data_IF_026206362775
#
_entry.id   IF_026206362775
#
_cell.length_a   1.000
_cell.length_b   1.000
_cell.length_c   1.000
_cell.angle_alpha   90.00
_cell.angle_beta   90.00
_cell.angle_gamma   90.00
#
_symmetry.space_group_name_H-M   'P 1'
#
loop_
_entity.id
_entity.type
_entity.pdbx_description
1 polymer ?
#
# COMPACT_ATOMS: atom_id res chain seq x y z
N UNK A 1 14.35 5.21 -17.27
CA UNK A 1 13.97 6.41 -16.57
C UNK A 1 12.47 6.20 -16.51
N UNK A 2 11.82 7.03 -17.36
CA UNK A 2 10.09 7.36 -18.15
C UNK A 2 9.53 6.42 -18.17
N UNK A 3 10.18 4.68 -18.94
CA UNK A 3 9.67 4.07 -19.76
C UNK A 3 9.62 3.12 -18.29
N UNK A 4 10.35 2.66 -17.46
CA UNK A 4 10.13 2.15 -16.08
C UNK A 4 9.49 2.27 -14.67
N UNK A 5 9.13 4.16 -14.86
CA UNK A 5 8.33 4.64 -14.37
C UNK A 5 6.67 4.32 -15.16
N UNK A 6 6.43 4.31 -15.96
CA UNK A 6 5.50 4.35 -16.43
C UNK A 6 4.35 2.58 -16.31
N UNK A 7 5.83 1.70 -16.32
CA UNK A 7 5.61 0.25 -16.38
C UNK A 7 5.06 -0.38 -15.07
N UNK A 8 5.67 0.63 -14.10
CA UNK A 8 5.61 0.28 -12.51
C UNK A 8 4.24 0.84 -12.20
N UNK A 9 3.97 2.27 -13.04
CA UNK A 9 2.23 2.25 -12.86
C UNK A 9 1.06 1.96 -13.16
N UNK A 10 1.67 1.38 -14.19
CA UNK A 10 1.00 0.45 -15.17
C UNK A 10 0.59 -0.58 -14.44
N UNK A 11 1.56 -1.52 -14.15
CA UNK A 11 1.57 -3.23 -13.07
C UNK A 11 0.80 -2.79 -12.13
N UNK A 12 1.16 -1.52 -10.99
CA UNK A 12 0.53 -1.40 -10.21
C UNK A 12 -1.13 -1.28 -10.01
N UNK A 13 -1.68 -0.47 -10.91
CA UNK A 13 -2.83 -0.15 -11.83
C UNK A 13 -3.96 -1.29 -12.04
N UNK A 14 -3.41 -1.95 -12.38
CA UNK A 14 -3.98 -3.71 -12.87
C UNK A 14 -3.84 -4.37 -11.69
N UNK A 15 -2.50 -4.63 -10.96
CA UNK A 15 -2.92 -4.82 -9.39
C UNK A 15 -3.72 -4.27 -8.80
N UNK A 16 -4.14 -3.26 -8.60
CA UNK A 16 -5.19 -2.76 -8.05
C UNK A 16 -6.67 -3.00 -8.09
N UNK A 17 -6.86 -3.21 -9.74
CA UNK A 17 -8.19 -3.63 -10.70
C UNK A 17 -8.34 -5.69 -10.19
N UNK A 18 -7.51 -5.89 -10.10
CA UNK A 18 -7.47 -7.27 -9.89
C UNK A 18 -7.88 -7.46 -8.63
N UNK A 19 -7.27 -6.82 -7.63
CA UNK A 19 -7.27 -6.66 -6.57
C UNK A 19 -9.09 -6.57 -5.94
N UNK A 20 -9.31 -5.48 -6.39
CA UNK A 20 -10.84 -4.48 -6.21
C UNK A 20 -12.25 -5.56 -5.93
N UNK A 21 -12.59 -6.68 -6.76
CA UNK A 21 -13.61 -7.48 -6.36
C UNK A 21 -13.12 -8.27 -5.26
N UNK A 22 -11.91 -8.66 -4.68
CA UNK A 22 -11.84 -9.60 -3.42
C UNK A 22 -11.88 -8.32 -2.51
N UNK A 23 -11.61 -7.20 -2.40
CA UNK A 23 -11.60 -5.84 -1.40
C UNK A 23 -12.87 -5.68 -1.03
N UNK A 24 -13.68 -5.65 -2.09
CA UNK A 24 -15.52 -5.36 -1.66
C UNK A 24 -16.15 -6.79 -1.53
N UNK A 25 -15.76 -7.83 -1.89
CA UNK A 25 -16.53 -8.95 -1.24
C UNK A 25 -15.67 -8.48 0.35
N UNK A 26 -14.60 -8.83 0.86
CA UNK A 26 -14.42 -8.48 2.12
C UNK A 26 -15.12 -7.45 3.07
N UNK A 27 -15.59 -6.29 2.07
CA UNK A 27 -16.10 -5.14 2.56
C UNK A 27 -17.60 -5.37 3.13
N UNK A 28 -18.33 -5.94 1.90
CA UNK A 28 -19.62 -5.99 2.17
C UNK A 28 -19.74 -7.40 3.17
N UNK A 29 -18.95 -8.13 3.56
CA UNK A 29 -19.04 -9.30 4.55
C UNK A 29 -19.07 -8.53 5.93
N UNK A 30 -18.15 -7.61 5.86
CA UNK A 30 -17.62 -6.93 7.46
C UNK A 30 -18.82 -6.23 7.47
N UNK A 31 -19.50 -5.59 6.64
CA UNK A 31 -20.89 -4.57 6.85
C UNK A 31 -22.16 -5.28 7.55
N UNK A 32 -22.10 -6.89 6.93
CA UNK A 32 -22.83 -7.53 7.49
C UNK A 32 -24.08 -7.47 6.48
N UNK A 33 -23.94 -7.43 5.22
CA UNK A 33 -24.91 -7.18 3.93
C UNK A 33 -24.93 -8.44 3.37
N UNK A 34 -24.64 -9.72 3.79
CA UNK A 34 -25.04 -10.83 2.99
C UNK A 34 -26.54 -11.21 3.47
N UNK A 35 -27.57 -9.82 3.60
CA UNK A 35 -29.63 -10.79 3.94
C UNK A 35 -29.99 -9.92 2.60
N UNK A 36 -29.51 -10.80 1.20
CA UNK A 36 -30.77 -10.78 0.35
C UNK A 36 -30.54 -11.33 -1.29
N UNK A 37 -30.05 -11.90 -1.60
CA UNK A 37 -30.14 -12.77 -2.75
C UNK A 37 -29.46 -12.18 -4.30
N UNK A 38 -28.71 -10.88 -4.00
CA UNK A 38 -27.80 -10.40 -5.13
C UNK A 38 -26.59 -11.54 -5.16
N UNK A 39 -26.66 -11.73 -6.21
CA UNK A 39 -25.24 -11.93 -6.69
C UNK A 39 -23.90 -11.81 -6.43
N UNK A 40 -23.20 -12.48 -5.88
CA UNK A 40 -21.79 -12.73 -5.19
C UNK A 40 -21.17 -11.90 -6.24
N UNK A 41 -21.28 -12.48 -8.10
CA UNK A 41 -20.59 -12.01 -9.00
C UNK A 41 -20.68 -11.16 -9.55
N UNK A 42 -19.55 -10.00 -10.16
CA UNK A 42 -19.83 -8.67 -10.11
C UNK A 42 -20.32 -8.75 -11.85
N UNK A 43 -21.17 -7.39 -11.60
CA UNK A 43 -21.65 -6.32 -12.90
C UNK A 43 -20.22 -5.52 -13.38
N UNK A 44 -19.94 -5.66 -14.38
CA UNK A 44 -18.52 -4.80 -14.74
C UNK A 44 -18.24 -3.26 -14.15
N UNK A 45 -19.40 -2.87 -13.61
CA UNK A 45 -19.42 -1.44 -12.72
C UNK A 45 -18.93 -1.77 -11.46
N UNK A 46 -18.81 -3.10 -11.01
CA UNK A 46 -18.53 -3.44 -9.66
C UNK A 46 -16.75 -3.37 -9.55
N UNK A 47 -16.09 -3.90 -10.71
CA UNK A 47 -14.51 -4.12 -10.67
C UNK A 47 -13.92 -2.90 -10.86
N UNK A 48 -14.91 -1.60 -11.05
CA UNK A 48 -14.27 -0.08 -11.13
C UNK A 48 -14.45 0.59 -10.36
N UNK A 49 -15.77 0.31 -9.26
CA UNK A 49 -16.45 1.19 -8.21
C UNK A 49 -15.38 1.15 -7.02
N UNK A 50 -14.63 2.30 -6.48
CA UNK A 50 -13.87 2.58 -5.39
C UNK A 50 -12.33 2.63 -6.11
N UNK A 51 -11.85 1.81 -6.66
CA UNK A 51 -10.46 1.76 -7.34
C UNK A 51 -9.76 3.15 -8.46
N UNK A 52 -10.91 4.04 -8.77
CA UNK A 52 -10.37 5.29 -9.70
C UNK A 52 -9.36 6.05 -8.63
N UNK A 53 -9.94 5.97 -7.19
CA UNK A 53 -8.86 6.75 -6.05
C UNK A 53 -7.70 5.92 -5.95
N UNK A 54 -7.02 4.87 -5.48
CA UNK A 54 -6.00 4.53 -5.69
C UNK A 54 -5.24 4.07 -6.80
N UNK A 55 -6.13 4.17 -7.58
CA UNK A 55 -5.38 4.46 -9.43
C UNK A 55 -4.31 5.81 -9.47
N UNK A 56 -5.29 6.55 -9.25
CA UNK A 56 -4.94 7.81 -9.87
C UNK A 56 -3.97 8.01 -8.43
N UNK A 57 -3.92 7.63 -6.99
CA UNK A 57 -2.66 8.12 -6.19
C UNK A 57 -1.72 6.93 -6.19
N UNK A 58 -1.59 6.08 -7.13
CA UNK A 58 -0.42 5.07 -6.97
C UNK A 58 0.78 5.98 -7.36
N UNK A 59 0.97 6.07 -8.26
CA UNK A 59 2.41 7.38 -8.72
C UNK A 59 2.69 7.98 -7.81
N UNK A 60 1.55 8.88 -7.50
CA UNK A 60 2.63 9.70 -6.02
C UNK A 60 2.72 8.91 -4.35
N UNK A 61 1.85 8.05 -4.09
CA UNK A 61 2.50 6.96 -3.29
C UNK A 61 3.40 6.28 -3.24
N UNK A 62 3.71 5.74 -4.49
CA UNK A 62 5.17 5.07 -4.89
C UNK A 62 6.39 6.09 -5.03
N UNK A 63 6.29 7.40 -5.56
CA UNK A 63 7.02 8.32 -5.34
C UNK A 63 7.24 9.01 -3.90
N UNK A 64 6.77 9.28 -3.13
CA UNK A 64 6.75 9.48 -1.90
C UNK A 64 7.26 8.17 -1.08
N UNK A 65 7.14 6.97 -1.09
CA UNK A 65 7.38 6.01 -0.35
C UNK A 65 8.67 6.22 -0.77
N UNK A 66 9.68 5.63 -1.86
CA UNK A 66 10.47 5.89 -2.53
C UNK A 66 11.52 7.05 -2.53
N UNK A 67 11.04 8.03 -2.63
CA UNK A 67 12.27 9.41 -2.00
C UNK A 67 12.40 9.64 -0.74
N UNK A 68 11.06 9.13 0.67
CA UNK A 68 11.55 9.31 1.87
C UNK A 68 12.15 8.07 2.01
N UNK A 69 11.95 7.27 2.01
CA UNK A 69 13.18 6.19 2.33
C UNK A 69 14.23 6.09 1.90
N UNK A 70 14.57 6.59 0.75
CA UNK A 70 16.22 7.16 0.22
C UNK A 70 16.60 8.31 1.45
N UNK A 71 15.90 9.37 1.49
CA UNK A 71 16.14 10.13 1.99
C UNK A 71 16.41 9.81 3.79
N UNK A 72 15.31 9.18 3.98
CA UNK A 72 15.79 8.84 5.66
C UNK A 72 16.69 7.88 5.31
N UNK A 73 17.29 7.10 4.57
CA UNK A 73 18.38 6.80 4.86
C UNK A 73 19.62 6.68 4.93
N UNK A 74 19.89 7.34 3.81
CA UNK A 74 20.78 8.77 4.31
C UNK A 74 21.32 9.59 5.02
N UNK A 75 20.24 9.91 5.97
CA UNK A 75 19.92 10.84 6.48
C UNK A 75 20.54 10.08 8.22
N UNK A 76 19.90 8.72 8.35
CA UNK A 76 20.10 8.34 9.23
C UNK A 76 22.05 7.50 9.57
N UNK A 77 22.42 7.03 7.99
CA UNK A 77 23.24 6.53 7.36
C UNK A 77 24.06 7.28 8.33
N UNK A 78 24.43 9.00 8.08
CA UNK A 78 25.00 9.83 7.70
C UNK A 78 25.12 10.10 9.46
N UNK A 79 24.24 10.31 10.29
CA UNK A 79 23.82 10.55 11.76
C UNK A 79 24.13 9.49 13.13
N UNK A 80 23.87 8.38 12.14
CA UNK A 80 24.70 7.22 13.18
C UNK A 80 25.71 6.72 12.82
N UNK A 81 26.62 7.03 11.84
CA UNK A 81 28.09 7.20 11.02
C UNK A 81 28.20 5.38 11.00
N UNK A 82 26.59 4.97 10.97
CA UNK A 82 26.84 3.26 10.74
C UNK A 82 26.43 2.99 9.63
N UNK A 83 27.10 1.71 9.20
CA UNK A 83 26.97 0.96 8.07
C UNK A 83 25.08 0.95 8.26
N UNK A 84 24.86 0.11 6.55
CA UNK A 84 23.65 -0.31 6.34
C UNK A 84 23.27 -1.46 7.34
N UNK A 85 22.30 -0.85 8.49
CA UNK A 85 21.33 -2.06 9.19
C UNK A 85 20.26 -2.31 9.53
N UNK A 86 19.49 -3.19 9.86
CA UNK A 86 18.78 -3.95 9.52
C UNK A 86 17.51 -3.01 10.70
N UNK A 87 17.90 -2.02 11.65
CA UNK A 87 17.33 -0.98 12.14
C UNK A 87 17.07 0.77 11.47
N UNK A 88 18.38 0.76 10.22
CA UNK A 88 18.38 1.96 9.77
C UNK A 88 17.11 1.42 8.56
N UNK A 89 16.95 0.22 7.83
CA UNK A 89 15.99 0.10 7.38
C UNK A 89 14.88 -0.08 7.51
N UNK A 90 14.53 -0.21 8.84
CA UNK A 90 13.40 -0.10 9.43
C UNK A 90 12.87 1.06 9.81
N UNK A 91 13.58 1.84 10.48
CA UNK A 91 13.55 3.59 10.61
C UNK A 91 12.92 3.89 9.29
N UNK A 92 14.00 3.99 8.17
CA UNK A 92 13.39 4.99 6.87
C UNK A 92 12.60 3.99 6.08
N UNK A 93 11.96 3.27 6.33
CA UNK A 93 10.80 2.32 5.72
C UNK A 93 9.79 2.96 6.80
N UNK A 94 9.46 3.04 8.32
CA UNK A 94 8.66 3.40 9.05
C UNK A 94 8.67 5.28 8.58
N UNK A 95 9.46 5.91 8.44
CA UNK A 95 9.60 7.06 7.46
C UNK A 95 8.75 6.95 6.49
N UNK A 96 9.19 6.16 5.50
CA UNK A 96 8.23 6.28 4.57
C UNK A 96 7.19 5.88 4.30
N UNK A 97 6.82 5.46 5.64
CA UNK A 97 5.08 4.67 5.75
C UNK A 97 4.25 5.89 6.30
N UNK A 98 4.97 6.72 7.02
CA UNK A 98 4.52 8.35 7.68
C UNK A 98 4.46 8.98 6.44
N UNK A 99 5.65 9.05 5.13
CA UNK A 99 5.28 10.19 4.45
C UNK A 99 4.19 9.79 3.36
N UNK A 100 3.99 8.32 3.10
CA UNK A 100 2.93 7.66 1.84
C UNK A 100 1.70 8.20 2.86
N UNK A 101 1.45 8.15 4.07
CA UNK A 101 -0.19 8.47 4.92
C UNK A 101 -0.62 9.55 4.51
N UNK A 102 -0.03 10.74 4.10
CA UNK A 102 -0.26 12.09 4.07
C UNK A 102 -1.14 11.68 2.30
N UNK A 103 -0.79 11.16 1.45
CA UNK A 103 -1.75 10.95 0.04
C UNK A 103 -2.46 9.07 0.58
N UNK A 104 -1.91 8.45 1.37
CA UNK A 104 -3.11 7.75 1.29
C UNK A 104 -4.21 7.77 2.22
N UNK A 105 -3.83 7.94 3.32
CA UNK A 105 -5.49 8.34 4.43
C UNK A 105 -6.50 9.42 3.37
N UNK A 106 -6.53 10.47 2.76
CA UNK A 106 -7.84 10.82 1.93
C UNK A 106 -7.97 9.98 0.76
N UNK A 107 -7.29 8.78 0.26
CA UNK A 107 -7.42 8.36 -0.72
C UNK A 107 -8.13 7.08 -0.51
N UNK A 108 -7.69 6.47 0.42
CA UNK A 108 -8.42 5.30 1.93
C UNK A 108 -9.68 5.90 2.28
N UNK A 109 -10.09 7.00 2.71
CA UNK A 109 -10.61 7.49 3.62
C UNK A 109 -11.88 7.85 2.19
N UNK A 110 -12.01 8.07 1.15
CA UNK A 110 -12.95 8.24 -0.22
C UNK A 110 -12.99 7.01 -0.88
N UNK A 111 -12.34 5.86 -0.48
CA UNK A 111 -12.63 4.40 -1.18
C UNK A 111 -13.55 3.58 0.06
N UNK A 112 -13.24 3.77 1.23
CA UNK A 112 -14.43 3.26 2.37
C UNK A 112 -15.69 4.04 2.27
N UNK A 113 -15.62 5.03 1.93
CA UNK A 113 -17.00 5.81 2.11
C UNK A 113 -17.50 5.51 0.47
N UNK A 114 -17.04 5.46 -0.95
CA UNK A 114 -17.40 4.72 -1.48
C UNK A 114 -17.69 3.36 -1.83
N UNK A 115 -17.23 2.64 -1.36
CA UNK A 115 -17.39 1.19 -1.10
C UNK A 115 -18.99 0.90 -0.18
N UNK A 116 -18.84 1.59 0.94
CA UNK A 116 -20.43 1.59 1.70
C UNK A 116 -21.11 2.02 1.38
N UNK A 117 -20.96 3.59 0.71
CA UNK A 117 -22.46 3.80 0.03
C UNK A 117 -22.83 2.83 -0.96
N UNK A 118 -24.13 2.48 -0.86
CA UNK A 118 -24.59 1.40 -2.01
C UNK A 118 -25.16 1.97 -2.85
N UNK A 119 -25.44 3.46 -2.71
CA UNK A 119 -25.65 4.27 -4.36
C UNK A 119 -24.62 4.89 -4.93
N UNK A 120 -24.27 4.93 -6.12
CA UNK A 120 -23.65 5.18 -7.53
C UNK A 120 -22.80 6.62 -7.20
N UNK A 121 -22.49 6.80 -6.24
CA UNK A 121 -21.75 8.55 -5.67
C UNK A 121 -20.63 8.34 -6.24
N UNK A 122 -20.24 9.12 -7.25
CA UNK A 122 -18.98 9.26 -7.79
C UNK A 122 -17.99 9.64 -6.82
N UNK A 123 -16.50 9.31 -6.38
CA UNK A 123 -15.74 9.32 -5.90
C UNK A 123 -15.31 10.79 -5.98
N UNK A 124 -15.35 11.73 -6.59
CA UNK A 124 -15.50 12.95 -6.74
C UNK A 124 -16.75 13.68 -5.91
N UNK A 125 -17.67 12.86 -5.95
CA UNK A 125 -19.35 13.99 -5.45
C UNK A 125 -18.82 13.71 -3.59
N UNK A 126 -17.74 12.60 -3.18
CA UNK A 126 -18.05 12.33 -2.11
C UNK A 126 -16.61 13.37 -1.38
N UNK A 127 -15.53 13.08 -2.15
CA UNK A 127 -14.64 14.07 -2.06
C UNK A 127 -14.86 15.28 -1.86
N UNK A 128 -15.81 16.23 -2.62
CA UNK A 128 -16.50 17.24 -2.17
C UNK A 128 -17.28 17.82 -1.26
N UNK A 129 -17.97 16.50 -0.60
CA UNK A 129 -18.59 16.75 0.01
C UNK A 129 -18.05 16.61 1.34
N UNK A 130 -17.01 15.48 1.97
CA UNK A 130 -16.03 16.00 2.78
C UNK A 130 -15.43 17.26 2.99
N UNK A 131 -15.23 17.90 1.59
CA UNK A 131 -13.97 18.80 1.95
C UNK A 131 -15.53 20.22 2.68
N UNK A 132 -16.24 20.28 1.77
CA UNK A 132 -17.58 21.47 2.04
C UNK A 132 -17.45 21.19 3.28
N UNK A 133 -17.37 19.98 3.98
CA UNK A 133 -18.13 19.89 5.39
C UNK A 133 -17.27 19.75 6.65
N UNK A 134 -16.03 19.46 6.14
CA UNK A 134 -15.24 18.75 7.44
C UNK A 134 -13.70 19.43 6.69
N UNK A 135 -13.82 20.14 6.05
CA UNK A 135 -12.20 20.87 5.06
C UNK A 135 -11.28 19.83 4.89
N UNK A 136 -9.90 20.14 5.16
CA UNK A 136 -8.69 19.33 5.10
C UNK A 136 -8.39 18.18 6.30
N UNK A 137 -8.98 18.71 7.76
CA UNK A 137 -9.08 17.79 8.44
C UNK A 137 -10.16 16.69 8.63
N UNK A 138 -11.28 16.82 7.55
CA UNK A 138 -12.31 16.00 7.70
C UNK A 138 -11.61 14.51 7.45
N UNK A 139 -10.21 14.99 6.01
CA UNK A 139 -9.58 13.58 5.36
C UNK A 139 -9.16 12.81 6.65
N UNK A 140 -8.35 13.52 7.78
CA UNK A 140 -7.44 12.91 8.51
C UNK A 140 -7.86 12.42 9.80
N UNK A 141 -8.88 12.45 9.62
CA UNK A 141 -9.80 12.28 11.11
C UNK A 141 -9.50 10.44 11.62
N UNK A 142 -9.47 10.57 12.70
CA UNK A 142 -8.55 9.21 13.03
C UNK A 142 -6.97 8.28 12.28
N UNK A 143 -6.18 9.64 11.27
CA UNK A 143 -5.25 9.13 10.32
C UNK A 143 -4.19 8.86 11.47
N UNK A 144 -4.46 9.10 12.90
CA UNK A 144 -3.05 9.20 13.62
C UNK A 144 -2.94 7.34 14.04
N UNK A 145 -4.20 6.41 13.94
CA UNK A 145 -3.63 5.14 14.07
C UNK A 145 -3.61 4.64 12.70
N UNK A 146 -4.10 4.90 11.87
CA UNK A 146 -3.47 4.92 10.25
C UNK A 146 -2.06 5.41 9.88
N UNK A 147 -1.62 6.07 10.10
CA UNK A 147 -0.22 6.33 10.51
C UNK A 147 0.82 5.38 11.01
N UNK A 148 0.26 5.09 12.23
CA UNK A 148 1.24 4.32 12.83
C UNK A 148 1.31 2.84 12.68
N UNK A 149 0.10 2.70 12.24
CA UNK A 149 -0.24 1.22 10.98
C UNK A 149 0.61 1.51 9.66
N UNK A 150 0.71 1.95 9.20
CA UNK A 150 1.15 1.80 7.62
C UNK A 150 3.15 2.46 8.48
N UNK A 151 3.37 3.16 8.87
CA UNK A 151 4.37 3.24 9.88
C UNK A 151 5.31 1.88 10.11
N UNK A 152 4.26 1.50 10.83
CA UNK A 152 5.18 -0.27 11.33
C UNK A 152 5.22 -1.20 10.25
N UNK A 153 4.36 -1.44 9.58
CA UNK A 153 3.68 -1.87 8.37
C UNK A 153 4.70 -1.99 7.26
N UNK A 154 5.13 -0.74 6.87
CA UNK A 154 6.53 -0.62 5.61
C UNK A 154 7.72 -0.26 6.50
N UNK A 155 8.00 -0.17 7.83
CA UNK A 155 9.38 -0.75 8.50
C UNK A 155 9.64 -2.46 8.54
N UNK A 156 8.36 -3.04 8.87
CA UNK A 156 8.98 -4.56 8.69
C UNK A 156 8.64 -4.92 7.50
N UNK A 157 8.20 -4.51 6.42
CA UNK A 157 7.93 -4.85 4.87
C UNK A 157 10.20 -4.56 4.73
N UNK A 158 10.14 -3.23 4.72
CA UNK A 158 11.53 -3.35 3.92
C UNK A 158 12.79 -4.04 4.91
N UNK A 159 12.47 -3.97 6.38
CA UNK A 159 13.51 -5.04 6.88
C UNK A 159 13.22 -6.26 6.51
N UNK A 160 12.54 -6.81 6.25
CA UNK A 160 11.93 -8.34 5.77
C UNK A 160 12.25 -8.83 4.83
N UNK A 161 12.28 -7.74 3.91
CA UNK A 161 12.92 -7.65 2.20
C UNK A 161 14.50 -7.83 2.39
N UNK A 162 15.21 -6.86 2.93
CA UNK A 162 16.56 -6.99 2.98
C UNK A 162 16.90 -8.27 3.29
N UNK A 163 16.09 -8.75 4.89
CA UNK A 163 16.50 -9.92 5.30
C UNK A 163 16.16 -11.01 3.99
N UNK A 164 15.24 -11.42 3.19
CA UNK A 164 15.06 -12.37 2.48
C UNK A 164 16.29 -12.09 1.29
N UNK A 165 16.82 -10.74 1.06
CA UNK A 165 17.67 -10.81 -0.07
C UNK A 165 19.17 -10.97 0.26
N UNK A 166 19.25 -11.05 1.71
CA UNK A 166 20.83 -10.96 2.49
C UNK A 166 20.96 -12.74 2.66
N UNK A 167 19.61 -13.00 3.33
CA UNK A 167 19.63 -14.99 3.06
C UNK A 167 19.54 -15.49 1.81
N UNK A 168 19.20 -15.39 0.71
CA UNK A 168 19.07 -16.16 -0.56
C UNK A 168 20.59 -16.87 -0.94
N UNK A 169 20.07 -17.96 -0.56
CA UNK A 169 21.40 -18.65 -1.29
C UNK A 169 21.97 -19.17 -2.35
N UNK A 170 21.14 -18.69 -3.72
CA UNK A 170 21.60 -18.58 -5.11
C UNK A 170 22.25 -17.08 -5.03
N UNK A 171 23.51 -16.88 -4.79
CA UNK A 171 24.08 -15.91 -5.75
C UNK A 171 25.54 -16.39 -6.89
N UNK A 172 24.55 -16.45 -7.70
CA UNK A 172 24.56 -16.72 -9.16
C UNK A 172 25.45 -15.80 -9.97
N UNK A 173 26.68 -15.57 -10.11
CA UNK A 173 27.88 -15.03 -11.23
C UNK A 173 27.71 -16.00 -12.24
N UNK A 174 26.95 -15.46 -13.19
CA UNK A 174 26.53 -15.68 -14.70
C UNK A 174 25.69 -14.66 -15.41
N UNK A 175 25.60 -14.18 -16.80
CA UNK A 175 25.03 -12.38 -16.78
C UNK A 175 23.74 -12.86 -17.61
N UNK A 176 23.57 -14.26 -18.36
CA UNK A 176 22.34 -14.59 -19.15
C UNK A 176 21.00 -15.00 -18.34
N UNK A 177 21.69 -16.31 -17.90
CA UNK A 177 20.34 -16.63 -17.16
C UNK A 177 19.68 -15.86 -15.87
N UNK A 178 20.58 -15.21 -15.44
CA UNK A 178 20.75 -14.35 -14.17
C UNK A 178 19.13 -13.44 -13.85
N UNK A 179 18.86 -12.92 -14.98
CA UNK A 179 17.87 -12.07 -15.52
C UNK A 179 16.25 -12.73 -14.60
N UNK A 180 15.79 -13.95 -15.32
CA UNK A 180 14.70 -14.41 -14.59
C UNK A 180 14.83 -14.90 -13.26
N UNK A 181 15.89 -15.53 -12.68
CA UNK A 181 16.12 -15.80 -11.52
C UNK A 181 16.52 -14.18 -10.65
N UNK A 182 16.41 -13.71 -11.32
CA UNK A 182 16.54 -11.96 -10.14
C UNK A 182 15.03 -11.87 -9.93
N UNK A 183 14.45 -11.95 -11.17
CA UNK A 183 13.09 -11.75 -11.43
C UNK A 183 12.04 -12.22 -10.24
N UNK A 184 12.28 -13.71 -10.31
CA UNK A 184 11.68 -14.61 -9.22
C UNK A 184 12.20 -14.73 -7.83
N UNK A 185 13.85 -13.85 -7.65
CA UNK A 185 13.91 -14.00 -6.40
C UNK A 185 13.38 -12.84 -5.68
N UNK A 186 13.40 -11.68 -6.44
CA UNK A 186 12.36 -9.89 -6.17
C UNK A 186 11.07 -10.11 -5.96
N UNK A 187 10.44 -11.01 -6.73
CA UNK A 187 9.04 -11.78 -6.58
C UNK A 187 8.61 -12.45 -5.14
N UNK A 188 9.99 -13.07 -4.88
CA UNK A 188 9.65 -14.29 -4.20
C UNK A 188 9.90 -14.01 -2.35
N UNK A 189 10.59 -12.52 -2.62
CA UNK A 189 11.24 -11.89 -1.56
C UNK A 189 10.57 -11.23 -1.06
N UNK A 190 9.46 -9.78 -2.32
CA UNK A 190 8.72 -9.11 -2.18
C UNK A 190 7.02 -9.39 -1.47
N UNK A 191 6.95 -10.81 -2.08
CA UNK A 191 5.77 -11.64 -1.62
C UNK A 191 6.22 -11.83 0.15
N UNK A 192 6.87 -12.85 0.72
CA UNK A 192 7.41 -13.11 1.72
C UNK A 192 7.37 -11.98 3.19
N UNK A 193 8.31 -10.40 1.93
CA UNK A 193 8.04 -9.23 3.24
C UNK A 193 6.38 -8.67 2.78
N UNK A 194 5.86 -8.74 1.94
CA UNK A 194 4.70 -8.72 2.37
C UNK A 194 3.95 -9.35 3.44
N UNK A 195 3.66 -10.96 3.65
CA UNK A 195 3.05 -11.57 4.36
C UNK A 195 3.83 -11.81 5.84
N UNK A 196 4.75 -11.13 5.80
CA UNK A 196 5.80 -10.23 7.39
C UNK A 196 4.74 -9.23 7.46
N UNK A 197 4.54 -8.12 6.74
CA UNK A 197 4.01 -6.91 6.92
C UNK A 197 2.67 -7.07 7.03
N UNK A 198 1.75 -7.59 6.90
CA UNK A 198 0.30 -8.13 7.23
C UNK A 198 0.16 -8.55 8.44
N UNK A 199 1.25 -9.72 8.91
CA UNK A 199 1.43 -10.36 10.02
C UNK A 199 1.81 -9.67 11.18
N UNK A 200 2.13 -8.68 11.18
CA UNK A 200 2.81 -7.51 12.21
C UNK A 200 1.58 -6.21 12.30
N UNK A 201 0.56 -6.04 11.42
CA UNK A 201 -0.57 -4.99 10.84
C UNK A 201 -1.46 -5.57 11.38
N UNK A 202 -1.74 -6.87 11.74
CA UNK A 202 -3.19 -7.25 11.61
C UNK A 202 -3.56 -7.05 13.08
N UNK A 203 -2.34 -7.21 14.41
CA UNK A 203 -2.74 -7.16 15.27
C UNK A 203 -3.38 -5.30 15.96
N UNK A 204 -2.60 -4.96 15.28
CA UNK A 204 -2.55 -3.62 15.23
C UNK A 204 -4.52 -3.12 14.51
N UNK A 205 -4.82 -3.85 13.21
CA UNK A 205 -6.35 -3.66 12.96
C UNK A 205 -7.10 -3.97 13.81
N UNK A 206 -6.99 -5.90 14.31
CA UNK A 206 -7.56 -6.39 15.61
C UNK A 206 -7.97 -5.34 16.86
N UNK A 207 -6.92 -4.62 17.01
CA UNK A 207 -7.23 -3.75 18.73
C UNK A 207 -8.58 -2.41 17.72
N UNK A 208 -8.49 -2.38 16.78
CA UNK A 208 -9.46 -0.87 16.57
C UNK A 208 -11.24 -1.12 15.63
N UNK A 209 -10.95 -2.49 15.54
CA UNK A 209 -12.43 -3.57 15.51
C UNK A 209 -13.27 -3.79 16.57
#
# INVERSE_FOLDING_TARGET
MSTDFWAGYFSGSVGILVGNPWDLAKVRLQAGMTAAGSSILPTTAVWTAGAAAPVLGYGALNALLFVSYNRSECALQRALLTQKSLVTTWLAGAAGGLATWVVSAPTELIKCRAQVSMCQYSSWRIMRGVWQTQGLRGFYVGGLITAVRDSVGYGFYFSSYELAHKYWPFRTQREDHAARHDVFKVLLCGGFAGVVSWATVFPLDTIKT
#
